data_IF_055710974549
#
_entry.id   IF_055710974549
#
_cell.length_a   1.000
_cell.length_b   1.000
_cell.length_c   1.000
_cell.angle_alpha   90.00
_cell.angle_beta   90.00
_cell.angle_gamma   90.00
#
_symmetry.space_group_name_H-M   'P 1'
#
loop_
_entity.id
_entity.type
_entity.pdbx_description
1 polymer ?
#
# COMPACT_ATOMS: atom_id res chain seq x y z
N UNK A 1 45.10 -9.37 3.96
CA UNK A 1 43.59 -8.38 4.44
C UNK A 1 42.64 -8.02 3.39
N UNK A 2 41.22 -8.64 3.45
CA UNK A 2 40.55 -8.45 3.24
C UNK A 2 39.53 -7.49 3.77
N UNK A 3 39.34 -6.24 3.51
CA UNK A 3 38.57 -5.18 3.55
C UNK A 3 37.25 -5.48 2.79
N UNK A 4 36.26 -6.03 3.58
CA UNK A 4 34.98 -5.62 3.11
C UNK A 4 34.59 -4.54 2.66
N UNK A 5 34.50 -4.56 1.96
CA UNK A 5 33.55 -2.66 1.65
C UNK A 5 32.70 -3.12 1.91
N UNK A 6 31.58 -2.69 2.75
CA UNK A 6 30.33 -2.95 3.32
C UNK A 6 29.46 -1.93 1.84
N UNK A 7 28.92 -2.95 1.55
CA UNK A 7 27.90 -2.55 0.33
C UNK A 7 26.64 -1.58 1.14
N UNK A 8 26.21 -0.34 0.19
CA UNK A 8 25.77 0.38 0.15
C UNK A 8 24.17 -0.03 0.92
N UNK A 9 23.74 -1.50 0.27
CA UNK A 9 22.38 -2.03 1.03
C UNK A 9 22.70 -2.45 2.38
N UNK A 10 24.23 -3.44 2.74
CA UNK A 10 23.83 -3.25 4.32
C UNK A 10 24.17 -2.34 5.40
N UNK A 11 24.59 -1.01 4.18
CA UNK A 11 24.95 0.41 5.40
C UNK A 11 23.65 0.93 5.48
N UNK A 12 22.52 0.80 4.88
CA UNK A 12 21.06 1.42 4.67
C UNK A 12 20.48 0.32 5.65
N UNK A 13 20.52 -0.92 5.81
CA UNK A 13 20.17 -1.76 7.33
C UNK A 13 20.32 -1.35 8.70
N UNK A 14 22.05 -1.03 8.43
CA UNK A 14 22.80 -0.55 9.70
C UNK A 14 22.08 0.23 9.95
N UNK A 15 21.70 1.32 9.43
CA UNK A 15 21.13 2.46 10.03
C UNK A 15 19.61 2.51 9.92
N UNK A 16 18.62 2.04 9.56
CA UNK A 16 17.64 1.58 9.81
C UNK A 16 17.10 0.89 11.10
N UNK A 17 17.98 0.00 11.56
CA UNK A 17 18.08 -1.00 12.73
C UNK A 17 18.32 0.28 13.93
N UNK A 18 19.45 1.29 13.66
CA UNK A 18 19.81 2.45 14.57
C UNK A 18 18.27 3.30 14.96
N UNK A 19 17.33 3.51 13.89
CA UNK A 19 16.34 4.58 13.71
C UNK A 19 15.05 3.39 14.28
N UNK A 20 14.78 2.40 13.70
CA UNK A 20 13.54 2.00 14.55
C UNK A 20 13.77 1.42 16.09
N UNK A 21 14.82 1.59 16.43
CA UNK A 21 15.28 1.51 18.12
C UNK A 21 14.43 2.88 18.78
N UNK A 22 14.66 3.17 18.13
CA UNK A 22 13.85 5.15 18.60
C UNK A 22 12.29 5.53 17.91
N UNK A 23 12.02 5.06 17.34
CA UNK A 23 10.81 4.70 16.27
C UNK A 23 9.98 4.61 17.06
N UNK A 24 8.78 5.57 17.27
CA UNK A 24 7.63 5.19 17.64
C UNK A 24 6.50 4.35 16.86
N UNK A 25 5.59 3.48 17.63
CA UNK A 25 4.41 2.29 16.68
C UNK A 25 3.60 3.62 15.88
N UNK A 26 3.01 4.65 16.44
CA UNK A 26 2.64 5.49 15.65
C UNK A 26 3.22 6.31 13.75
N UNK A 27 4.43 5.92 14.01
CA UNK A 27 4.99 6.86 12.63
C UNK A 27 5.15 5.48 11.32
N UNK A 28 5.14 4.53 12.07
CA UNK A 28 5.50 2.84 11.19
C UNK A 28 3.41 2.44 11.20
N UNK A 29 2.86 2.78 11.69
CA UNK A 29 1.46 1.93 11.98
C UNK A 29 0.71 2.31 10.40
N UNK A 30 -0.31 1.49 10.11
CA UNK A 30 -1.34 2.30 9.37
C UNK A 30 -2.66 2.55 9.75
N UNK A 31 -2.19 4.17 9.57
CA UNK A 31 -3.47 4.71 10.52
C UNK A 31 -4.67 4.71 10.19
N UNK A 32 -5.38 5.30 11.42
CA UNK A 32 -7.14 4.80 11.11
C UNK A 32 -7.81 4.80 10.20
N UNK A 33 -7.42 5.90 9.25
CA UNK A 33 -8.63 6.77 8.31
C UNK A 33 -8.04 5.51 7.23
N UNK A 34 -6.84 4.69 7.01
CA UNK A 34 -6.45 3.70 6.03
C UNK A 34 -6.99 2.32 6.59
N UNK A 35 -7.75 2.49 7.71
CA UNK A 35 -7.57 0.99 8.17
C UNK A 35 -8.86 0.52 7.76
N UNK A 36 -9.09 -0.65 7.25
CA UNK A 36 -10.36 -1.38 6.54
C UNK A 36 -10.75 -1.98 7.41
N UNK A 37 -12.15 -1.68 8.48
CA UNK A 37 -12.63 -2.49 9.41
C UNK A 37 -14.17 -3.39 9.48
N UNK A 38 -14.61 -4.46 9.96
CA UNK A 38 -15.49 -4.97 9.81
C UNK A 38 -16.80 -4.93 10.99
N UNK A 39 -18.01 -4.44 10.90
CA UNK A 39 -18.48 -3.90 11.99
C UNK A 39 -19.13 -4.92 11.53
N UNK A 40 -20.01 -5.35 13.34
CA UNK A 40 -20.96 -6.25 13.81
C UNK A 40 -22.62 -6.50 13.61
N UNK A 41 -22.84 -5.01 12.98
CA UNK A 41 -23.58 -4.07 12.33
C UNK A 41 -24.29 -4.70 10.97
N UNK A 42 -22.74 -4.78 10.44
CA UNK A 42 -22.85 -5.28 8.79
C UNK A 42 -23.32 -6.68 8.67
N UNK A 43 -24.11 -7.26 7.41
CA UNK A 43 -24.40 -8.19 6.96
C UNK A 43 -22.68 -9.02 6.46
N UNK A 44 -23.34 -10.44 7.44
CA UNK A 44 -22.43 -11.64 6.27
C UNK A 44 -21.83 -11.43 5.27
N UNK A 45 -22.69 -10.99 3.75
CA UNK A 45 -22.76 -10.50 2.58
C UNK A 45 -21.43 -9.14 2.28
N UNK A 46 -21.85 -8.64 3.28
CA UNK A 46 -20.92 -7.07 3.55
C UNK A 46 -19.40 -7.40 3.90
N UNK A 47 -19.67 -8.45 4.61
CA UNK A 47 -18.22 -8.90 5.21
C UNK A 47 -17.41 -9.46 4.26
N UNK A 48 -17.89 -10.35 3.14
CA UNK A 48 -17.46 -11.41 2.27
C UNK A 48 -16.85 -10.34 1.81
N UNK A 49 -18.27 -9.26 1.00
CA UNK A 49 -17.21 -8.41 0.01
C UNK A 49 -16.41 -7.24 0.78
N UNK A 50 -16.08 -7.09 1.46
CA UNK A 50 -15.76 -6.17 2.09
C UNK A 50 -13.48 -6.84 2.00
N UNK A 51 -13.85 -8.50 2.53
CA UNK A 51 -12.43 -9.47 2.69
C UNK A 51 -12.11 -9.57 0.98
N UNK A 52 -12.86 -9.84 0.42
CA UNK A 52 -13.10 -10.05 -1.37
C UNK A 52 -12.44 -9.00 -2.07
N UNK A 53 -12.42 -7.45 -1.86
CA UNK A 53 -12.55 -6.24 -2.43
C UNK A 53 -11.09 -5.58 -1.92
N UNK A 54 -10.83 -5.84 -0.51
CA UNK A 54 -9.43 -5.10 0.20
C UNK A 54 -8.50 -6.27 0.03
N UNK A 55 -9.06 -7.39 0.11
CA UNK A 55 -7.84 -8.57 0.22
C UNK A 55 -6.81 -8.24 1.18
N UNK A 56 -6.94 -7.66 2.30
CA UNK A 56 -6.37 -8.08 3.46
C UNK A 56 -5.80 -9.40 4.23
N UNK A 57 -4.80 -9.38 5.15
CA UNK A 57 -4.62 -10.83 6.22
C UNK A 57 -5.85 -10.59 6.96
N UNK A 58 -5.70 -9.53 7.84
CA UNK A 58 -6.10 -9.37 9.08
C UNK A 58 -7.50 -8.18 9.00
N UNK A 59 -8.36 -8.31 9.83
CA UNK A 59 -9.29 -6.80 10.14
C UNK A 59 -9.67 -6.95 11.27
N UNK A 60 -9.45 -5.69 11.56
CA UNK A 60 -10.42 -5.09 13.37
C UNK A 60 -11.85 -5.49 12.94
N UNK A 61 -12.25 -5.95 14.11
CA UNK A 61 -13.79 -6.70 14.40
C UNK A 61 -14.28 -5.26 14.99
N UNK A 62 -15.32 -4.46 14.92
CA UNK A 62 -15.91 -3.17 15.46
C UNK A 62 -17.28 -3.54 15.98
N UNK A 63 -17.67 -2.82 16.92
CA UNK A 63 -19.02 -2.95 16.95
C UNK A 63 -19.70 -1.46 16.52
N UNK A 64 -20.15 -0.65 17.58
CA UNK A 64 -20.44 0.64 17.32
C UNK A 64 -20.11 1.61 16.19
N UNK A 65 -18.32 1.58 16.45
CA UNK A 65 -17.50 2.39 16.01
C UNK A 65 -16.00 1.87 15.94
N UNK A 66 -15.07 2.33 15.61
CA UNK A 66 -13.70 2.30 15.28
C UNK A 66 -12.78 2.20 16.31
N UNK A 67 -13.59 2.90 17.57
CA UNK A 67 -12.96 2.78 19.06
C UNK A 67 -13.53 1.33 19.51
N UNK A 68 -14.34 0.93 19.09
CA UNK A 68 -15.03 -0.44 20.11
C UNK A 68 -14.51 -1.40 18.97
N UNK A 69 -13.03 -2.27 19.52
CA UNK A 69 -12.70 -3.30 19.16
C UNK A 69 -13.27 -4.35 19.82
N UNK A 70 -13.58 -5.65 19.13
CA UNK A 70 -14.56 -6.62 19.76
C UNK A 70 -13.46 -8.04 19.76
N UNK A 71 -12.27 -7.42 18.49
CA UNK A 71 -11.56 -8.85 17.99
C UNK A 71 -10.96 -8.65 16.76
N UNK A 72 -9.98 -9.32 16.04
CA UNK A 72 -9.50 -9.28 14.94
C UNK A 72 -9.62 -10.56 14.36
N UNK A 73 -10.23 -10.38 12.91
CA UNK A 73 -10.48 -11.62 11.77
C UNK A 73 -9.08 -12.01 11.72
N UNK A 74 -8.94 -12.85 11.69
CA UNK A 74 -7.56 -13.23 10.39
C UNK A 74 -8.37 -14.09 9.20
N UNK A 75 -8.05 -13.81 8.17
CA UNK A 75 -8.98 -14.59 6.97
C UNK A 75 -8.53 -15.87 6.38
N UNK A 76 -7.59 -16.64 7.32
CA UNK A 76 -7.10 -17.76 6.73
C UNK A 76 -8.07 -18.67 7.22
N UNK A 77 -8.65 -18.19 8.57
CA UNK A 77 -9.65 -18.94 9.60
C UNK A 77 -10.99 -18.61 9.15
N UNK A 78 -11.13 -17.22 8.65
CA UNK A 78 -12.66 -17.50 7.76
C UNK A 78 -12.60 -18.28 6.98
N UNK A 79 -11.62 -18.11 5.42
CA UNK A 79 -11.69 -18.61 4.54
C UNK A 79 -11.61 -20.34 4.50
N UNK A 80 -11.17 -20.96 6.05
CA UNK A 80 -11.12 -22.13 6.31
C UNK A 80 -12.27 -22.97 6.63
N UNK A 81 -12.81 -21.88 7.76
CA UNK A 81 -14.26 -22.31 8.23
C UNK A 81 -15.45 -22.71 7.11
N UNK A 82 -15.91 -23.95 7.53
CA UNK A 82 -17.12 -24.53 6.90
C UNK A 82 -18.65 -23.58 7.11
N UNK A 83 -18.82 -23.11 8.06
CA UNK A 83 -19.76 -22.47 8.03
C UNK A 83 -19.45 -20.94 8.26
N UNK A 84 -20.05 -20.56 7.82
CA UNK A 84 -20.28 -18.62 7.14
C UNK A 84 -21.29 -17.88 8.59
N UNK A 85 -21.74 -18.75 9.01
CA UNK A 85 -22.55 -17.79 10.24
C UNK A 85 -21.75 -16.94 11.29
N UNK A 86 -22.30 -15.62 11.79
CA UNK A 86 -21.26 -14.68 12.37
C UNK A 86 -21.36 -15.30 13.20
N UNK A 87 -22.10 -16.08 14.24
CA UNK A 87 -21.95 -16.72 15.28
C UNK A 87 -20.66 -17.66 15.44
N UNK A 88 -20.26 -18.29 14.49
CA UNK A 88 -19.60 -19.45 13.94
C UNK A 88 -18.07 -18.86 14.06
N UNK A 89 -18.38 -17.89 13.21
CA UNK A 89 -16.77 -16.84 12.31
C UNK A 89 -16.11 -16.35 13.85
N UNK A 90 -17.14 -15.22 14.85
CA UNK A 90 -16.50 -14.63 16.06
C UNK A 90 -16.41 -15.84 16.92
N UNK A 91 -16.46 -16.88 16.74
CA UNK A 91 -15.94 -17.86 17.75
C UNK A 91 -14.71 -18.72 17.52
N UNK A 92 -14.68 -19.00 15.67
CA UNK A 92 -13.49 -19.36 15.24
C UNK A 92 -12.81 -18.72 14.50
N UNK A 93 -12.51 -17.72 14.49
CA UNK A 93 -11.81 -17.12 13.32
C UNK A 93 -11.58 -15.49 13.91
N UNK A 94 -12.31 -15.31 14.72
CA UNK A 94 -12.07 -13.85 15.29
C UNK A 94 -10.89 -13.99 16.60
N UNK A 95 -10.10 -13.48 16.91
CA UNK A 95 -8.96 -13.32 17.73
C UNK A 95 -9.45 -12.03 18.42
N UNK A 96 -8.88 -12.31 20.05
CA UNK A 96 -8.99 -11.25 20.91
C UNK A 96 -7.65 -10.22 20.44
N UNK A 97 -8.06 -8.94 19.91
CA UNK A 97 -7.10 -8.09 19.77
C UNK A 97 -6.02 -7.74 20.89
N UNK A 98 -4.56 -7.85 20.25
CA UNK A 98 -3.73 -7.25 20.88
C UNK A 98 -3.32 -5.47 20.94
N UNK A 99 -3.50 -4.84 21.95
CA UNK A 99 -3.66 -3.64 21.85
C UNK A 99 -2.53 -3.01 22.30
N UNK A 100 -1.84 -1.65 21.83
CA UNK A 100 -0.39 -1.19 21.94
C UNK A 100 -0.59 -0.18 22.06
N UNK A 101 0.41 0.53 22.62
CA UNK A 101 0.09 2.57 23.17
C UNK A 101 1.10 3.36 21.82
N UNK A 102 0.70 3.92 20.97
CA UNK A 102 1.31 4.57 19.93
C UNK A 102 2.19 5.30 20.21
N UNK A 103 2.54 5.47 21.53
CA UNK A 103 3.74 6.12 21.62
C UNK A 103 5.36 5.00 22.04
N UNK A 104 4.97 3.64 22.11
CA UNK A 104 5.62 2.53 22.03
C UNK A 104 6.52 2.54 21.40
N UNK A 105 7.72 1.97 21.53
CA UNK A 105 9.16 2.13 20.32
C UNK A 105 9.07 0.75 19.58
N UNK A 106 9.19 0.82 18.55
CA UNK A 106 9.04 -0.37 16.92
C UNK A 106 9.89 -1.10 17.73
N UNK A 107 11.20 -1.24 18.42
CA UNK A 107 11.79 -2.30 18.41
C UNK A 107 11.54 -3.31 20.02
N UNK A 108 10.36 -2.58 20.76
CA UNK A 108 9.85 -3.13 21.92
C UNK A 108 8.37 -4.19 21.75
N UNK A 109 7.67 -3.20 20.38
CA UNK A 109 6.83 -4.28 19.61
C UNK A 109 7.23 -5.02 19.22
N UNK A 110 8.35 -5.79 18.41
CA UNK A 110 8.92 -6.32 17.44
C UNK A 110 9.01 -8.00 18.43
N UNK A 111 9.70 -7.24 19.54
CA UNK A 111 10.44 -8.05 20.42
C UNK A 111 9.08 -8.86 21.28
N UNK A 112 7.81 -8.12 21.65
CA UNK A 112 6.72 -9.04 21.87
C UNK A 112 6.03 -9.39 21.36
N UNK A 113 5.81 -9.28 20.01
CA UNK A 113 5.23 -9.81 19.09
C UNK A 113 5.56 -10.93 18.72
N UNK A 114 6.59 -11.16 18.43
CA UNK A 114 7.47 -12.22 18.32
C UNK A 114 7.44 -13.58 19.46
N UNK A 115 7.55 -13.20 20.59
CA UNK A 115 7.27 -13.79 22.28
C UNK A 115 6.07 -14.06 22.18
N UNK A 116 4.99 -13.66 22.07
CA UNK A 116 3.61 -13.65 21.95
C UNK A 116 3.17 -14.39 20.96
N UNK A 117 3.90 -14.36 19.68
CA UNK A 117 3.63 -15.22 18.37
C UNK A 117 1.97 -14.16 17.76
N UNK A 118 1.76 -12.71 18.22
CA UNK A 118 1.15 -11.96 17.93
C UNK A 118 1.43 -11.82 16.28
N UNK A 119 0.75 -11.56 15.48
CA UNK A 119 1.06 -11.01 13.90
C UNK A 119 0.48 -9.65 13.61
N UNK A 120 -0.45 -9.28 14.55
CA UNK A 120 -1.16 -8.19 14.43
C UNK A 120 -1.73 -7.62 15.35
N UNK A 121 -1.31 -6.03 15.68
CA UNK A 121 -1.70 -5.12 17.08
C UNK A 121 -2.65 -4.42 16.44
N UNK A 122 -3.76 -4.01 17.57
CA UNK A 122 -4.14 -2.67 17.35
C UNK A 122 -3.73 -1.61 18.13
N UNK A 123 -3.24 -0.13 17.18
CA UNK A 123 -3.00 0.85 18.22
C UNK A 123 -3.77 1.76 18.07
N UNK A 124 -3.69 2.27 20.09
CA UNK A 124 -4.13 3.07 20.79
C UNK A 124 -3.88 3.95 21.17
N UNK A 125 -4.40 5.13 21.43
CA UNK A 125 -3.88 6.46 21.70
C UNK A 125 -4.09 6.65 23.18
N UNK A 126 -3.62 7.93 23.96
CA UNK A 126 -4.08 8.05 25.31
C UNK A 126 -4.99 8.25 26.38
N UNK A 127 -6.37 8.30 25.03
CA UNK A 127 -7.49 8.17 25.30
C UNK A 127 -8.34 6.90 25.31
N UNK A 128 -7.57 5.92 24.65
CA UNK A 128 -7.99 4.54 24.97
C UNK A 128 -8.76 4.08 22.86
N UNK A 129 -9.04 5.30 22.34
CA UNK A 129 -9.02 5.13 20.96
C UNK A 129 -8.04 4.69 19.96
N UNK A 130 -8.75 4.13 18.96
CA UNK A 130 -7.60 3.35 17.91
C UNK A 130 -7.19 4.68 16.83
N UNK A 131 -5.52 4.62 16.96
CA UNK A 131 -4.82 5.54 16.35
C UNK A 131 -4.83 4.72 14.86
N UNK A 132 -4.60 3.07 15.01
CA UNK A 132 -4.16 2.60 13.85
C UNK A 132 -4.43 1.12 13.92
N UNK A 133 -3.54 0.61 12.84
CA UNK A 133 -3.18 -0.95 13.30
C UNK A 133 -1.38 -0.83 12.68
N UNK A 134 -0.45 -1.97 13.50
CA UNK A 134 0.62 -2.54 13.12
C UNK A 134 0.65 -4.32 13.01
N UNK A 135 1.22 -5.14 12.08
CA UNK A 135 1.75 -5.86 11.64
C UNK A 135 2.94 -6.42 12.32
N UNK A 136 3.29 -7.92 12.36
CA UNK A 136 4.77 -8.03 12.54
C UNK A 136 5.31 -7.47 11.48
N UNK A 137 4.86 -7.71 10.23
CA UNK A 137 5.54 -7.12 8.41
C UNK A 137 5.82 -5.72 8.15
N UNK A 138 5.36 -4.55 8.80
CA UNK A 138 5.49 -3.54 9.16
C UNK A 138 6.73 -2.95 9.77
N UNK A 139 6.53 -4.05 10.88
CA UNK A 139 7.71 -3.80 11.75
C UNK A 139 9.21 -4.14 10.98
N UNK A 140 9.11 -5.61 10.26
CA UNK A 140 10.33 -6.16 9.28
C UNK A 140 10.81 -4.68 8.22
N UNK A 141 9.74 -4.70 7.74
CA UNK A 141 10.37 -3.61 7.01
C UNK A 141 10.63 -2.32 7.16
N UNK A 142 9.59 -1.65 8.37
CA UNK A 142 10.81 -0.72 9.24
C UNK A 142 11.95 -1.11 9.66
N UNK A 143 12.53 -2.20 9.53
CA UNK A 143 13.24 -2.86 10.06
C UNK A 143 14.66 -3.00 8.82
N UNK A 144 14.31 -3.48 7.59
CA UNK A 144 15.33 -4.13 6.62
C UNK A 144 15.41 -3.28 5.71
N UNK A 145 14.09 -2.13 5.50
CA UNK A 145 13.97 -1.35 4.00
C UNK A 145 12.70 -1.61 2.94
N UNK A 146 12.11 -1.61 2.34
CA UNK A 146 11.48 -2.20 1.60
C UNK A 146 11.72 -3.61 1.48
N UNK A 147 10.91 -4.41 1.41
CA UNK A 147 10.82 -5.48 1.83
C UNK A 147 10.22 -5.79 0.14
N UNK A 148 11.08 -5.75 -1.01
CA UNK A 148 9.98 -6.37 -1.87
C UNK A 148 9.62 -7.48 -2.04
N UNK A 149 8.07 -7.56 -1.79
CA UNK A 149 7.33 -8.19 -1.96
C UNK A 149 7.03 -9.03 -3.08
N UNK A 150 7.71 -9.87 -3.02
CA UNK A 150 7.43 -11.13 -4.71
C UNK A 150 6.75 -11.50 -4.95
N UNK A 151 5.26 -11.44 -3.84
CA UNK A 151 4.16 -11.80 -3.93
C UNK A 151 3.06 -11.01 -2.94
N UNK A 152 2.84 -9.80 -3.82
CA UNK A 152 1.54 -8.89 -3.60
C UNK A 152 1.20 -9.23 -4.86
N UNK A 153 -0.43 -9.94 -5.05
CA UNK A 153 -1.11 -10.10 -6.75
C UNK A 153 -1.12 -8.62 -7.34
N UNK A 154 0.15 -8.40 -7.94
CA UNK A 154 0.24 -7.60 -9.29
C UNK A 154 -0.60 -6.18 -8.99
N UNK A 155 0.30 -5.40 -8.18
CA UNK A 155 0.02 -3.97 -8.22
C UNK A 155 0.78 -3.71 -9.50
N UNK A 156 0.23 -3.66 -10.77
CA UNK A 156 1.26 -3.43 -11.82
C UNK A 156 2.35 -2.45 -11.80
N UNK A 157 3.39 -2.64 -12.02
CA UNK A 157 4.63 -2.63 -12.26
C UNK A 157 4.43 -0.44 -11.84
N UNK A 158 4.69 -0.26 -11.51
CA UNK A 158 4.47 1.56 -12.11
C UNK A 158 5.39 1.98 -13.02
N UNK A 159 6.22 1.35 -13.50
CA UNK A 159 6.43 1.05 -15.15
C UNK A 159 7.11 0.06 -15.74
N UNK A 160 5.94 -0.58 -16.29
CA UNK A 160 6.26 -1.70 -17.24
C UNK A 160 6.74 -1.59 -18.77
N UNK A 161 7.43 -2.47 -18.94
CA UNK A 161 7.86 -2.64 -20.64
C UNK A 161 6.76 -3.55 -21.29
N UNK A 162 5.71 -3.87 -21.80
CA UNK A 162 4.68 -4.24 -22.45
C UNK A 162 5.47 -5.22 -24.00
N UNK A 163 6.23 -4.43 -24.39
CA UNK A 163 6.68 -4.64 -25.92
C UNK A 163 7.69 -4.01 -26.44
N UNK A 164 9.23 -3.76 -27.11
CA UNK A 164 9.43 -2.84 -28.01
C UNK A 164 9.38 -1.63 -28.08
N UNK A 165 9.27 -0.14 -27.55
CA UNK A 165 8.97 0.62 -27.83
C UNK A 165 7.43 0.64 -26.91
N UNK A 166 6.80 0.17 -26.21
CA UNK A 166 5.48 0.16 -25.71
C UNK A 166 5.68 0.01 -23.92
N UNK A 167 4.82 0.80 -23.33
CA UNK A 167 5.45 0.68 -22.14
C UNK A 167 3.71 1.07 -21.33
N UNK A 168 3.78 1.02 -20.32
CA UNK A 168 2.40 0.55 -19.00
C UNK A 168 2.94 1.56 -18.35
N UNK A 169 2.31 2.70 -18.44
CA UNK A 169 2.90 3.54 -16.87
C UNK A 169 1.91 3.57 -15.75
N UNK A 170 1.61 3.76 -14.55
CA UNK A 170 0.70 4.18 -13.80
C UNK A 170 0.50 5.85 -13.55
N UNK A 171 -0.32 6.29 -13.37
CA UNK A 171 -0.67 7.70 -13.42
C UNK A 171 0.16 8.56 -11.62
N UNK A 172 -0.43 7.77 -11.13
CA UNK A 172 1.12 7.84 -9.46
C UNK A 172 2.46 7.70 -9.86
N UNK A 173 2.58 7.13 -11.01
CA UNK A 173 4.28 7.57 -10.81
C UNK A 173 4.98 8.69 -10.76
N UNK A 174 5.80 8.93 -10.19
CA UNK A 174 7.04 10.00 -10.38
C UNK A 174 6.85 10.38 -11.53
N UNK A 175 7.31 11.87 -11.93
CA UNK A 175 7.51 12.46 -13.25
C UNK A 175 9.00 11.98 -13.63
N UNK A 176 9.92 12.19 -12.43
CA UNK A 176 11.12 11.73 -12.85
C UNK A 176 11.36 10.92 -13.12
N UNK A 177 11.09 9.82 -12.61
CA UNK A 177 10.80 8.29 -12.86
C UNK A 177 10.73 7.68 -14.15
N UNK A 178 9.53 8.48 -14.49
CA UNK A 178 9.03 8.07 -15.92
C UNK A 178 10.34 8.79 -17.09
N UNK A 179 10.43 10.20 -17.03
CA UNK A 179 11.43 10.51 -17.57
C UNK A 179 12.97 9.80 -17.94
N UNK A 180 13.78 9.39 -16.74
CA UNK A 180 14.69 8.51 -16.90
C UNK A 180 14.56 7.39 -17.11
N UNK A 181 13.62 6.52 -16.78
CA UNK A 181 13.28 5.15 -17.76
C UNK A 181 13.36 5.06 -19.29
N UNK A 182 12.31 6.10 -18.98
CA UNK A 182 12.08 6.35 -21.02
C UNK A 182 13.41 6.79 -21.42
N UNK A 183 13.89 7.86 -20.90
CA UNK A 183 15.16 8.88 -21.75
C UNK A 183 14.74 9.39 -22.16
N UNK A 184 13.57 10.37 -21.70
CA UNK A 184 13.40 11.89 -22.48
C UNK A 184 13.20 12.83 -20.97
N UNK A 185 12.89 14.10 -21.27
CA UNK A 185 13.05 14.73 -20.72
C UNK A 185 11.53 15.29 -20.79
N UNK A 186 11.15 15.37 -19.59
CA UNK A 186 9.85 16.01 -19.04
C UNK A 186 9.85 16.71 -17.95
N UNK A 187 8.28 17.54 -18.11
CA UNK A 187 8.50 19.21 -16.84
C UNK A 187 8.39 18.55 -15.54
N UNK A 188 9.69 18.17 -15.37
CA UNK A 188 9.31 17.67 -14.14
C UNK A 188 9.32 18.91 -12.91
N UNK A 189 9.92 20.16 -12.98
CA UNK A 189 9.94 21.23 -12.13
C UNK A 189 8.02 21.79 -12.05
N UNK A 190 7.11 21.30 -13.10
CA UNK A 190 5.77 21.84 -13.25
C UNK A 190 4.70 20.52 -13.16
N UNK A 191 5.47 19.42 -12.18
CA UNK A 191 5.07 17.88 -12.32
C UNK A 191 4.77 16.89 -11.19
N UNK A 192 4.70 16.50 -10.02
CA UNK A 192 5.07 15.67 -9.66
C UNK A 192 4.81 14.35 -9.94
N UNK A 193 3.69 13.82 -10.13
CA UNK A 193 2.76 12.60 -11.32
C UNK A 193 2.93 12.50 -12.58
N UNK A 194 2.78 11.28 -12.84
CA UNK A 194 2.42 10.87 -14.55
C UNK A 194 1.47 11.58 -14.74
N UNK A 195 0.25 11.23 -13.32
CA UNK A 195 -1.34 11.63 -13.67
C UNK A 195 -1.54 13.54 -13.86
N UNK A 196 -0.84 14.37 -13.13
CA UNK A 196 -0.60 15.56 -13.18
C UNK A 196 0.30 15.95 -14.21
N UNK A 197 0.98 15.62 -15.09
CA UNK A 197 1.52 15.46 -16.32
C UNK A 197 0.70 15.49 -17.27
N UNK A 198 -0.06 14.24 -17.53
CA UNK A 198 -1.06 14.26 -18.22
C UNK A 198 -2.43 15.22 -18.66
N UNK A 199 -2.72 15.70 -17.03
CA UNK A 199 -3.71 16.94 -16.94
C UNK A 199 -3.32 17.56 -17.75
N UNK A 200 -1.95 18.42 -17.06
CA UNK A 200 -1.66 19.47 -17.97
C UNK A 200 -1.13 19.89 -18.66
N UNK A 201 -0.76 18.79 -19.73
CA UNK A 201 -0.55 18.57 -21.07
C UNK A 201 -1.82 18.89 -21.64
N UNK A 202 -3.12 18.01 -21.77
CA UNK A 202 -3.90 17.93 -21.93
C UNK A 202 -5.12 19.29 -21.79
N UNK A 203 -4.90 20.18 -20.87
CA UNK A 203 -5.23 21.30 -20.16
C UNK A 203 -6.36 21.12 -19.70
N UNK A 204 -7.02 19.94 -19.16
CA UNK A 204 -7.84 19.89 -18.46
C UNK A 204 -7.77 18.46 -17.50
N UNK A 205 -8.81 18.25 -16.49
CA UNK A 205 -9.01 17.08 -15.67
C UNK A 205 -9.69 16.35 -16.05
N UNK A 206 -9.24 14.99 -16.37
CA UNK A 206 -10.50 14.13 -17.46
C UNK A 206 -11.46 13.41 -16.04
N UNK A 207 -12.53 13.22 -16.70
CA UNK A 207 -13.58 12.01 -16.18
C UNK A 207 -13.61 10.80 -16.12
N UNK A 208 -14.08 10.43 -14.51
CA UNK A 208 -13.38 9.26 -14.28
C UNK A 208 -14.58 7.96 -15.76
N UNK A 209 -13.49 7.17 -15.99
CA UNK A 209 -14.02 6.25 -17.10
C UNK A 209 -13.48 6.50 -18.49
N UNK A 210 -13.21 8.23 -18.53
CA UNK A 210 -12.51 8.56 -19.74
C UNK A 210 -11.20 8.17 -20.43
N UNK A 211 -11.50 7.55 -21.81
CA UNK A 211 -10.00 6.94 -22.55
C UNK A 211 -9.99 7.79 -23.72
N UNK A 212 -8.69 8.36 -23.63
CA UNK A 212 -8.61 9.25 -24.62
C UNK A 212 -6.88 8.91 -25.26
N UNK A 213 -6.45 9.49 -26.23
CA UNK A 213 -4.86 9.67 -26.49
C UNK A 213 -4.35 11.06 -26.96
N UNK A 214 -3.08 11.47 -27.22
CA UNK A 214 -2.35 12.41 -27.47
C UNK A 214 -1.14 12.51 -27.32
N UNK A 215 -0.04 13.41 -28.09
CA UNK A 215 1.32 13.51 -28.26
C UNK A 215 1.72 14.57 -27.32
N UNK A 216 2.79 14.65 -26.44
CA UNK A 216 3.64 15.44 -25.45
C UNK A 216 4.94 15.08 -25.25
N UNK A 217 5.59 15.60 -25.32
CA UNK A 217 7.18 15.52 -25.38
C UNK A 217 7.47 14.57 -25.82
N UNK A 218 7.30 14.14 -27.10
CA UNK A 218 8.27 13.35 -28.19
C UNK A 218 7.05 11.45 -27.48
N UNK A 219 6.30 11.69 -26.80
CA UNK A 219 5.88 10.45 -26.61
C UNK A 219 4.30 10.67 -26.91
N UNK A 220 3.72 9.15 -27.76
CA UNK A 220 2.23 9.11 -27.86
C UNK A 220 1.54 8.72 -26.58
N UNK A 221 0.76 9.11 -26.18
CA UNK A 221 0.12 8.45 -24.74
C UNK A 221 -1.31 8.31 -25.05
N UNK A 222 -1.66 7.01 -24.43
CA UNK A 222 -3.26 6.47 -24.65
C UNK A 222 -3.80 6.28 -23.17
N UNK A 223 -4.52 7.43 -22.46
CA UNK A 223 -4.73 7.23 -21.51
C UNK A 223 -6.38 5.58 -21.47
N UNK A 224 -5.84 5.00 -20.88
CA UNK A 224 -6.72 3.49 -20.58
C UNK A 224 -7.77 3.55 -19.71
N UNK A 225 -7.55 4.13 -18.45
CA UNK A 225 -8.18 4.51 -17.29
C UNK A 225 -8.20 5.54 -16.42
N UNK A 226 -9.39 5.88 -15.98
CA UNK A 226 -9.50 7.46 -14.87
C UNK A 226 -10.83 6.96 -13.75
N UNK A 227 -9.81 7.12 -12.83
CA UNK A 227 -10.72 7.22 -11.25
C UNK A 227 -10.76 8.27 -10.36
N UNK A 228 -11.79 8.66 -10.12
CA UNK A 228 -12.00 9.38 -8.80
C UNK A 228 -10.75 10.48 -9.49
N UNK A 229 -10.97 11.17 -10.92
CA UNK A 229 -10.63 12.43 -11.79
C UNK A 229 -8.72 12.29 -11.97
N UNK A 230 -8.47 11.10 -11.59
CA UNK A 230 -7.16 10.76 -11.58
C UNK A 230 -6.64 10.02 -12.70
N UNK A 231 -5.55 9.99 -13.49
CA UNK A 231 -5.28 8.62 -14.62
C UNK A 231 -4.99 7.65 -13.72
N UNK A 232 -5.38 6.27 -13.76
CA UNK A 232 -4.87 5.07 -13.11
C UNK A 232 -3.75 4.47 -14.34
N UNK A 233 -3.86 4.42 -15.09
CA UNK A 233 -2.59 3.54 -16.18
C UNK A 233 -3.11 4.43 -17.34
N UNK A 234 -1.47 4.74 -18.16
CA UNK A 234 -1.25 4.85 -19.85
C UNK A 234 -0.55 4.16 -20.36
N UNK A 235 -1.15 3.53 -21.27
CA UNK A 235 0.05 3.09 -22.47
C UNK A 235 0.97 3.73 -23.17
N UNK A 236 2.09 3.65 -23.08
CA UNK A 236 3.67 5.23 -23.98
C UNK A 236 3.91 4.74 -25.03
N UNK A 237 4.41 5.35 -26.16
CA UNK A 237 5.16 4.62 -27.29
C UNK A 237 6.13 5.85 -27.56
N UNK A 238 7.21 5.76 -27.95
CA UNK A 238 7.99 6.77 -28.80
C UNK A 238 7.03 7.24 -29.62
N UNK A 239 7.02 8.39 -30.03
CA UNK A 239 6.35 9.12 -31.17
C UNK A 239 7.66 8.76 -32.29
N UNK A 240 7.04 7.87 -33.58
CA UNK A 240 8.27 7.45 -34.69
C UNK A 240 8.59 9.14 -35.55
N UNK A 241 9.84 9.24 -35.57
CA UNK A 241 10.28 10.44 -36.40
C UNK A 241 10.16 10.33 -37.68
N UNK A 242 9.15 9.88 -38.45
CA UNK A 242 9.01 9.30 -39.72
C UNK A 242 7.89 10.60 -40.14
N UNK A 243 8.79 11.23 -41.30
CA UNK A 243 8.14 12.53 -42.05
C UNK A 243 7.72 13.60 -41.62
N UNK A 244 8.59 14.37 -41.90
CA UNK A 244 7.97 15.88 -42.70
C UNK A 244 8.36 15.74 -44.60
#
# INVERSE_FOLDING_TARGET
SEQGTIQEEETEIIQNVFEFNDTPVEQICTHRREVVSLYLSDTPEKWEKTIQESRYTYYPVCGENQDDINGVLDTKDYFRSEDRSREYILDHAVDKAFFVPEGMRANVLFRRMKQMRAYFAVVIDEYGGMSGIITLHDLMEALVGELEEEETPLRPADIEKIEDGLWRIQGRTELEEVGERLGVSLPVDQYDTFSGFICGAVGRVPEDGEQFAFSACGLEIEVKDVKNHMVEAAMVRFRDQAEE
#
